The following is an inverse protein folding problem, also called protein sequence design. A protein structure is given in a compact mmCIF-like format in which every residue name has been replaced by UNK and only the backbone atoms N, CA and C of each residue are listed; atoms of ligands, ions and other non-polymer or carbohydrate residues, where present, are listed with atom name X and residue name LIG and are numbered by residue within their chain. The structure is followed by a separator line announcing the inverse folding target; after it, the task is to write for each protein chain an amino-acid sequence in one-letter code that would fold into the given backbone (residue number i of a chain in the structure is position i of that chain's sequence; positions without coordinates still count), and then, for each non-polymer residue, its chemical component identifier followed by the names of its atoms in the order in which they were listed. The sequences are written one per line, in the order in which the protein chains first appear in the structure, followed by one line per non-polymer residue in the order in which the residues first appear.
data_IF_154810868989
#
_entry.id   IF_154810868989
#
_cell.length_a   1.000
_cell.length_b   1.000
_cell.length_c   1.000
_cell.angle_alpha   90.00
_cell.angle_beta   90.00
_cell.angle_gamma   90.00
#
_symmetry.space_group_name_H-M   'P 1'
#
loop_
_entity.id
_entity.type
_entity.pdbx_description
1 polymer ?
#
# COMPACT_ATOMS: atom_id res chain seq x y z
N UNK A 1 -7.12 -43.78 -81.12
CA UNK A 1 -5.98 -43.01 -80.95
C UNK A 1 -6.98 -41.69 -80.66
N UNK A 2 -7.54 -40.67 -81.49
CA UNK A 2 -8.11 -39.48 -80.60
C UNK A 2 -8.69 -39.28 -79.53
N UNK A 3 -9.31 -40.24 -78.98
CA UNK A 3 -10.23 -40.28 -77.43
C UNK A 3 -8.97 -40.94 -76.47
N UNK A 4 -8.06 -41.47 -76.47
CA UNK A 4 -7.18 -42.24 -75.46
C UNK A 4 -6.35 -40.16 -75.59
N UNK A 5 -5.42 -39.81 -76.72
CA UNK A 5 -4.81 -38.50 -76.86
C UNK A 5 -5.83 -37.44 -75.88
N UNK A 6 -6.80 -37.20 -76.16
CA UNK A 6 -8.10 -36.30 -75.61
C UNK A 6 -8.06 -36.34 -73.84
N UNK A 7 -8.44 -37.29 -73.32
CA UNK A 7 -7.95 -38.12 -72.07
C UNK A 7 -6.99 -37.75 -71.44
N UNK A 8 -5.75 -38.45 -72.04
CA UNK A 8 -4.45 -37.64 -71.54
C UNK A 8 -4.54 -36.16 -71.83
N UNK A 9 -4.69 -35.30 -72.69
CA UNK A 9 -4.36 -33.96 -72.61
C UNK A 9 -5.72 -33.85 -70.88
N UNK A 10 -6.31 -33.74 -70.96
CA UNK A 10 -7.79 -33.66 -69.67
C UNK A 10 -6.98 -33.78 -68.19
N UNK A 11 -6.42 -35.46 -68.39
CA UNK A 11 -6.01 -35.76 -67.21
C UNK A 11 -4.36 -34.36 -66.96
N UNK A 12 -3.77 -34.11 -68.07
CA UNK A 12 -2.85 -33.36 -67.51
C UNK A 12 -3.29 -31.87 -67.15
N UNK A 13 -4.23 -31.29 -67.80
CA UNK A 13 -4.69 -29.66 -67.56
C UNK A 13 -5.59 -30.39 -66.05
N UNK A 14 -6.29 -31.47 -66.09
CA UNK A 14 -6.37 -31.60 -64.24
C UNK A 14 -5.27 -31.48 -63.38
N UNK A 15 -4.17 -31.91 -63.73
CA UNK A 15 -3.13 -32.06 -62.72
C UNK A 15 -2.24 -30.45 -62.76
N UNK A 16 -2.10 -30.01 -63.68
CA UNK A 16 -1.97 -29.14 -63.70
C UNK A 16 -2.43 -27.59 -63.03
N UNK A 17 -3.82 -27.88 -63.12
CA UNK A 17 -4.90 -27.24 -62.47
C UNK A 17 -4.88 -27.19 -60.81
N UNK A 18 -5.09 -28.59 -60.31
CA UNK A 18 -4.93 -28.93 -59.33
C UNK A 18 -3.45 -28.45 -58.46
N UNK A 19 -2.44 -28.38 -59.09
CA UNK A 19 -0.80 -27.75 -58.97
C UNK A 19 -0.92 -26.27 -58.63
N UNK A 20 -1.42 -25.63 -59.89
CA UNK A 20 -1.55 -23.91 -59.45
C UNK A 20 -2.37 -23.62 -58.29
N UNK A 21 -3.31 -24.59 -57.77
CA UNK A 21 -4.42 -24.39 -56.48
C UNK A 21 -3.39 -24.46 -55.19
N UNK A 22 -3.16 -25.61 -55.49
CA UNK A 22 -2.41 -25.72 -54.35
C UNK A 22 -1.17 -24.70 -54.21
N UNK A 23 -0.60 -24.38 -54.94
CA UNK A 23 0.55 -22.77 -55.10
C UNK A 23 0.06 -21.52 -54.62
N UNK A 24 -1.34 -21.28 -54.99
CA UNK A 24 -1.92 -20.42 -55.06
C UNK A 24 -2.64 -20.43 -52.92
N UNK A 25 -2.80 -21.43 -52.68
CA UNK A 25 -2.73 -22.15 -50.88
C UNK A 25 -1.59 -21.86 -50.47
N UNK A 26 -0.61 -22.37 -50.88
CA UNK A 26 0.63 -22.07 -50.12
C UNK A 26 0.73 -20.83 -49.85
N UNK A 27 0.40 -19.81 -50.92
CA UNK A 27 1.32 -18.18 -51.11
C UNK A 27 0.25 -17.55 -50.22
N UNK A 28 -0.74 -17.91 -50.11
CA UNK A 28 -1.73 -17.59 -49.60
C UNK A 28 -1.90 -17.42 -47.69
N UNK A 29 -1.20 -18.45 -47.51
CA UNK A 29 -0.60 -19.41 -46.15
C UNK A 29 0.71 -18.70 -45.78
N UNK A 30 1.54 -18.27 -47.03
CA UNK A 30 2.83 -17.58 -46.79
C UNK A 30 2.26 -16.09 -46.38
N UNK A 31 1.37 -15.43 -47.22
CA UNK A 31 0.69 -13.98 -47.05
C UNK A 31 0.41 -13.71 -45.39
N UNK A 32 -0.42 -14.59 -45.12
CA UNK A 32 -1.73 -14.69 -43.85
C UNK A 32 -0.08 -14.75 -42.90
N UNK A 33 0.65 -15.38 -42.75
CA UNK A 33 1.97 -15.77 -41.99
C UNK A 33 2.83 -14.39 -42.16
N UNK A 34 3.00 -13.82 -42.96
CA UNK A 34 3.77 -12.30 -42.97
C UNK A 34 3.08 -11.26 -42.40
N UNK A 35 1.59 -11.62 -42.97
CA UNK A 35 0.66 -10.64 -42.05
C UNK A 35 1.00 -10.19 -40.38
N UNK A 36 0.52 -11.36 -39.93
CA UNK A 36 0.74 -11.75 -38.19
C UNK A 36 2.23 -11.51 -38.21
N UNK A 37 3.15 -12.07 -38.70
CA UNK A 37 4.62 -11.43 -38.47
C UNK A 37 4.58 -9.91 -38.03
N UNK A 38 3.90 -9.46 -38.96
CA UNK A 38 3.93 -7.88 -38.83
C UNK A 38 3.25 -7.68 -37.86
N UNK A 39 2.20 -7.82 -37.48
CA UNK A 39 1.03 -7.24 -36.40
C UNK A 39 1.79 -7.40 -35.24
N UNK A 40 2.74 -8.70 -34.78
CA UNK A 40 3.17 -8.83 -33.76
C UNK A 40 4.51 -8.35 -33.55
N UNK A 41 4.97 -7.98 -34.46
CA UNK A 41 6.41 -7.23 -34.29
C UNK A 41 6.29 -5.49 -34.67
N UNK A 42 5.48 -5.09 -34.85
CA UNK A 42 5.21 -3.43 -35.49
C UNK A 42 5.32 -2.77 -34.31
N UNK A 43 4.13 -3.42 -33.17
CA UNK A 43 4.23 -2.17 -32.14
C UNK A 43 4.78 -3.16 -30.62
N UNK A 44 5.91 -4.21 -31.04
CA UNK A 44 5.90 -5.05 -29.63
C UNK A 44 6.59 -3.90 -28.58
N UNK A 45 7.59 -3.05 -29.02
CA UNK A 45 8.82 -2.21 -28.19
C UNK A 45 7.26 -0.98 -27.42
N UNK A 46 6.01 -0.99 -28.35
CA UNK A 46 5.39 0.05 -27.43
C UNK A 46 4.67 -0.54 -26.43
N UNK A 47 4.00 -1.81 -26.65
CA UNK A 47 3.46 -2.90 -25.72
C UNK A 47 4.41 -2.83 -24.75
N UNK A 48 5.38 -2.85 -24.77
CA UNK A 48 6.48 -3.88 -24.28
C UNK A 48 6.83 -2.18 -23.12
N UNK A 49 6.92 -0.91 -23.25
CA UNK A 49 6.49 0.13 -22.62
C UNK A 49 5.34 0.21 -21.78
N UNK A 50 4.39 -0.10 -22.32
CA UNK A 50 2.88 0.42 -21.43
C UNK A 50 2.53 -0.56 -20.95
N UNK A 51 3.26 -1.91 -20.75
CA UNK A 51 3.15 -2.55 -19.51
C UNK A 51 4.35 -2.68 -18.35
N UNK A 52 5.38 -1.99 -18.76
CA UNK A 52 6.32 -1.53 -18.07
C UNK A 52 5.31 -0.28 -17.10
N UNK A 53 5.12 0.56 -17.97
CA UNK A 53 4.04 1.51 -17.28
C UNK A 53 3.44 1.31 -15.83
N UNK A 54 2.49 0.27 -16.96
CA UNK A 54 1.18 -0.49 -15.73
C UNK A 54 1.88 -1.12 -14.54
N UNK A 55 2.99 -1.62 -14.97
CA UNK A 55 3.00 -2.62 -13.35
C UNK A 55 3.82 -1.25 -12.34
N UNK A 56 4.77 -0.49 -13.40
CA UNK A 56 5.30 0.87 -12.29
C UNK A 56 4.19 1.80 -11.79
N UNK A 57 3.14 1.99 -12.48
CA UNK A 57 1.63 2.55 -11.88
C UNK A 57 0.86 1.58 -10.54
N UNK A 58 0.99 0.09 -11.12
CA UNK A 58 0.40 -0.63 -9.49
C UNK A 58 1.07 -0.40 -8.61
N UNK A 59 2.61 -0.17 -8.88
CA UNK A 59 3.48 -0.27 -7.64
C UNK A 59 3.41 1.14 -6.74
N UNK A 60 3.42 2.27 -7.24
CA UNK A 60 2.59 3.54 -6.92
C UNK A 60 1.77 3.68 -6.28
N UNK A 61 0.36 3.22 -6.71
CA UNK A 61 -0.99 2.59 -6.18
C UNK A 61 -0.93 1.75 -4.57
N UNK A 62 0.25 0.67 -4.53
CA UNK A 62 0.81 -0.05 -3.20
C UNK A 62 1.01 0.73 -2.66
N UNK A 63 2.45 1.74 -2.67
CA UNK A 63 3.09 2.89 -2.11
C UNK A 63 2.07 3.59 -1.14
N UNK A 64 0.85 3.86 -2.05
CA UNK A 64 0.00 4.95 -1.73
C UNK A 64 -0.55 4.43 -0.40
N UNK A 65 -1.38 3.25 -1.10
CA UNK A 65 -1.80 2.24 0.33
C UNK A 65 -1.34 2.62 1.60
N UNK A 66 0.26 1.80 1.49
CA UNK A 66 1.34 1.69 2.61
C UNK A 66 0.85 2.65 3.57
N UNK A 67 1.59 4.04 2.90
CA UNK A 67 1.59 5.10 3.43
C UNK A 67 0.41 5.78 4.43
N UNK A 68 -0.98 5.37 3.28
CA UNK A 68 -1.91 5.79 4.14
C UNK A 68 -2.54 5.05 5.32
N UNK A 69 -1.82 3.94 5.50
CA UNK A 69 -2.74 2.80 6.47
C UNK A 69 -1.25 3.32 7.44
N UNK A 70 0.21 3.43 7.20
CA UNK A 70 0.62 4.29 8.43
C UNK A 70 0.87 5.44 8.85
N UNK A 71 -0.07 6.69 8.08
CA UNK A 71 -0.27 7.61 8.43
C UNK A 71 -1.64 7.54 9.61
N UNK A 72 -2.72 6.71 9.08
CA UNK A 72 -3.66 6.39 9.99
C UNK A 72 -2.82 5.60 11.41
N UNK A 73 -2.44 5.05 11.52
CA UNK A 73 -1.34 4.31 12.60
C UNK A 73 -0.52 5.72 13.16
N UNK A 74 -0.12 6.24 12.55
CA UNK A 74 0.89 8.03 13.38
C UNK A 74 -0.74 8.62 14.29
N UNK A 75 -1.10 9.01 13.14
CA UNK A 75 -2.15 9.61 13.90
C UNK A 75 -3.03 9.16 14.98
N UNK A 76 -2.98 8.16 14.86
CA UNK A 76 -3.89 6.97 16.21
C UNK A 76 -3.19 6.87 17.47
N UNK A 77 -1.76 6.88 17.22
CA UNK A 77 -0.46 6.72 18.70
C UNK A 77 -0.56 8.49 18.90
N UNK A 78 -0.80 9.31 18.09
CA UNK A 78 -0.37 10.96 18.47
C UNK A 78 -1.66 11.01 19.27
N UNK A 79 -3.30 10.68 19.38
CA UNK A 79 -3.85 10.72 19.82
C UNK A 79 -3.97 10.30 20.57
N UNK A 80 -3.24 9.42 20.80
CA UNK A 80 -2.96 8.72 22.85
C UNK A 80 -2.09 8.86 23.23
N UNK A 81 -1.13 9.81 22.98
CA UNK A 81 -0.30 10.45 23.87
C UNK A 81 -1.00 11.32 24.18
N UNK A 82 -1.89 12.63 23.25
CA UNK A 82 -2.27 13.33 23.95
C UNK A 82 -3.27 13.40 24.94
N UNK A 83 -4.13 12.12 25.09
CA UNK A 83 -5.03 11.61 26.08
C UNK A 83 -4.21 11.26 27.30
N UNK A 84 -2.64 10.48 26.89
CA UNK A 84 -2.13 10.17 28.40
C UNK A 84 -1.66 11.61 28.89
N UNK A 85 -0.84 12.45 28.24
CA UNK A 85 -0.60 13.52 28.86
C UNK A 85 -1.79 14.43 29.24
N UNK A 86 -3.25 15.01 28.92
CA UNK A 86 -4.51 14.52 29.94
C UNK A 86 -4.39 14.51 31.02
N UNK A 87 -4.50 13.16 31.26
CA UNK A 87 -4.39 12.28 32.18
C UNK A 87 -3.31 12.77 32.91
N UNK A 88 -1.93 13.04 32.64
CA UNK A 88 -0.67 12.89 33.52
C UNK A 88 -1.15 14.52 34.22
N UNK A 89 -1.38 15.61 33.49
CA UNK A 89 -2.37 16.95 34.18
C UNK A 89 -3.00 16.68 35.33
N UNK A 90 -4.09 15.85 34.70
CA UNK A 90 -5.23 15.36 36.02
C UNK A 90 -4.52 15.11 36.96
N UNK A 91 -3.45 13.99 37.08
CA UNK A 91 -2.79 13.13 37.83
C UNK A 91 -1.98 14.31 39.00
N UNK A 92 -1.17 15.41 38.18
CA UNK A 92 -0.47 16.46 38.62
C UNK A 92 -1.35 16.78 39.83
N UNK A 93 -2.44 17.47 39.25
CA UNK A 93 -3.54 18.11 39.93
C UNK A 93 -4.13 17.29 40.97
N UNK A 94 -4.16 16.23 41.06
CA UNK A 94 -4.53 15.44 42.03
C UNK A 94 -3.46 14.79 43.28
N UNK A 95 -1.67 14.86 42.89
CA UNK A 95 -1.20 15.01 43.56
C UNK A 95 -1.10 16.08 44.78
N UNK A 96 -1.20 17.47 44.10
CA UNK A 96 -0.74 18.57 44.98
C UNK A 96 -2.30 18.58 45.66
N UNK A 97 -3.26 18.62 45.32
CA UNK A 97 -4.53 18.30 46.27
C UNK A 97 -4.17 17.69 47.34
N UNK A 98 -3.71 16.59 47.16
CA UNK A 98 -3.54 15.57 48.27
C UNK A 98 -2.37 16.12 49.12
N UNK A 99 -1.10 16.54 49.03
CA UNK A 99 0.03 17.19 49.38
C UNK A 99 -0.26 18.26 50.35
N UNK A 100 -1.30 19.02 49.65
CA UNK A 100 -1.63 20.27 50.52
C UNK A 100 -2.77 19.77 51.61
N UNK A 101 -3.42 18.78 51.87
CA UNK A 101 -4.61 18.00 52.85
C UNK A 101 -3.50 18.52 54.21
N UNK A 102 -4.41 18.95 54.90
CA UNK A 102 -3.92 19.04 56.37
C UNK A 102 -5.16 18.41 57.66
N UNK A 103 -4.08 17.88 58.43
CA UNK A 103 -5.06 17.21 59.63
C UNK A 103 -5.91 18.07 60.03
N UNK A 104 -7.15 17.32 60.00
CA UNK A 104 -8.62 17.81 60.17
C UNK A 104 -9.05 16.92 61.75
N UNK A 105 -8.75 17.25 62.65
CA UNK A 105 -9.43 16.49 63.72
C UNK A 105 -11.30 16.71 63.84
N UNK A 106 -11.87 15.44 63.83
CA UNK A 106 -12.97 15.63 63.88
C UNK A 106 -13.77 15.68 65.21
N UNK A 107 -15.23 16.08 64.94
CA UNK A 107 -16.03 16.80 65.90
C UNK A 107 -15.87 15.51 67.07
N UNK A 108 -15.38 15.85 68.32
CA UNK A 108 -15.76 14.90 69.40
C UNK A 108 -14.69 13.87 69.46
N UNK A 109 -13.74 14.09 68.67
CA UNK A 109 -12.32 13.07 68.84
C UNK A 109 -11.69 12.86 69.98
N UNK A 110 -11.86 13.91 70.83
CA UNK A 110 -11.56 14.06 72.28
C UNK A 110 -12.80 14.14 73.12
N UNK A 111 -13.70 13.33 73.11
CA UNK A 111 -14.83 13.39 73.92
C UNK A 111 -14.31 11.24 74.26
N UNK A 112 -14.46 10.94 75.82
CA UNK A 112 -14.38 9.79 75.85
C UNK A 112 -16.37 9.06 75.16
N UNK A 113 -15.96 7.95 74.10
CA UNK A 113 -17.47 7.80 73.48
C UNK A 113 -18.32 7.09 74.79
N UNK A 114 -17.87 6.82 75.78
CA UNK A 114 -18.45 5.70 76.89
C UNK A 114 -19.31 6.70 77.88
N UNK A 115 -18.63 7.55 78.53
CA UNK A 115 -18.98 8.59 79.77
C UNK A 115 -19.55 9.80 78.99
N UNK A 116 -18.97 10.43 77.53
CA UNK A 116 -18.89 11.54 77.34
C UNK A 116 -17.94 12.98 77.68
N UNK A 117 -17.32 12.75 78.76
CA UNK A 117 -16.50 13.57 78.98
C UNK A 117 -15.60 13.36 78.33
N UNK A 118 -14.66 15.12 78.36
CA UNK A 118 -13.38 15.12 77.68
C UNK A 118 -12.39 14.30 78.42
N UNK A 119 -11.62 13.62 77.50
CA UNK A 119 -10.15 13.12 77.65
C UNK A 119 -9.37 13.74 78.91
N UNK A 120 -8.64 13.31 79.18
CA UNK A 120 -7.09 13.76 80.21
C UNK A 120 -6.30 13.68 79.03
N UNK A 121 -5.74 15.08 79.62
CA UNK A 121 -4.46 15.66 78.64
C UNK A 121 -3.54 14.41 78.27
N UNK A 122 -2.80 13.20 78.86
CA UNK A 122 -1.99 12.38 78.47
C UNK A 122 -2.75 11.77 77.00
N UNK A 123 -4.03 11.25 77.44
CA UNK A 123 -5.10 10.77 76.43
C UNK A 123 -5.54 11.65 74.94
N UNK A 124 -5.13 12.60 75.46
CA UNK A 124 -5.62 13.70 74.17
C UNK A 124 -4.56 13.97 73.51
N UNK A 125 -3.45 13.98 74.06
CA UNK A 125 -2.03 13.93 73.33
C UNK A 125 -1.56 12.46 72.62
N UNK A 126 -1.59 10.80 72.94
CA UNK A 126 -2.22 10.18 72.63
C UNK A 126 -2.86 9.88 71.58
N UNK A 127 -3.91 10.35 71.68
CA UNK A 127 -5.00 10.46 70.27
C UNK A 127 -4.43 11.35 69.12
N UNK A 128 -4.06 12.19 69.57
CA UNK A 128 -3.41 13.34 68.49
C UNK A 128 -2.39 12.78 67.65
N UNK A 129 -1.34 12.19 68.43
CA UNK A 129 -0.56 11.30 67.70
C UNK A 129 -0.91 10.05 67.24
N UNK A 130 -2.11 9.17 67.43
CA UNK A 130 -2.66 8.22 66.93
C UNK A 130 -3.31 8.77 65.25
N UNK A 131 -3.93 9.41 65.51
CA UNK A 131 -4.59 10.69 64.51
C UNK A 131 -3.50 11.20 63.26
N UNK A 132 -2.52 11.52 63.66
CA UNK A 132 -1.60 12.39 62.84
C UNK A 132 -0.67 11.09 62.26
N UNK A 133 -0.45 10.12 62.77
CA UNK A 133 0.00 8.58 62.39
C UNK A 133 -0.68 8.07 61.08
N UNK A 134 -1.99 8.05 61.21
CA UNK A 134 -2.91 7.53 60.92
C UNK A 134 -3.24 8.63 59.40
N UNK A 135 -3.06 9.73 59.77
CA UNK A 135 -3.26 11.24 58.26
C UNK A 135 -2.43 10.84 57.57
N UNK A 136 -0.99 10.55 58.37
CA UNK A 136 0.21 10.62 57.68
C UNK A 136 0.71 9.65 56.82
N UNK A 137 0.21 8.31 56.78
CA UNK A 137 0.31 7.11 56.77
C UNK A 137 -1.20 6.85 55.53
N UNK A 138 -2.07 7.39 55.51
CA UNK A 138 -2.97 7.32 54.72
C UNK A 138 -2.50 7.80 53.41
N UNK A 139 -2.26 9.53 53.68
CA UNK A 139 -1.76 10.44 52.89
C UNK A 139 -0.36 10.18 51.62
N UNK A 140 0.77 9.42 52.57
CA UNK A 140 1.75 8.78 51.99
C UNK A 140 1.35 7.85 50.89
N UNK A 141 0.55 6.64 51.54
CA UNK A 141 0.04 6.22 50.24
C UNK A 141 -1.01 6.12 49.28
N UNK A 142 -1.66 7.69 49.19
CA UNK A 142 -2.08 7.99 48.13
C UNK A 142 -1.24 8.46 47.32
N UNK A 143 -0.71 9.33 47.38
CA UNK A 143 0.64 10.18 46.93
C UNK A 143 1.46 9.20 46.17
N UNK A 144 2.01 8.20 46.84
CA UNK A 144 2.59 7.01 46.16
C UNK A 144 1.90 6.61 45.30
N UNK A 145 0.75 6.02 45.30
CA UNK A 145 -0.53 5.56 44.10
C UNK A 145 -0.25 6.57 43.07
N UNK A 146 -0.80 7.50 43.25
CA UNK A 146 -0.69 8.36 42.20
C UNK A 146 0.71 8.94 41.38
N UNK A 147 1.54 9.33 42.01
CA UNK A 147 3.26 8.99 41.23
C UNK A 147 3.25 7.77 41.13
N UNK A 148 3.37 6.69 41.42
CA UNK A 148 3.38 5.01 40.37
C UNK A 148 2.41 5.50 38.88
N UNK A 149 1.21 5.26 39.27
CA UNK A 149 0.65 5.63 38.14
C UNK A 149 1.00 6.91 37.25
N UNK A 150 1.28 7.84 37.69
CA UNK A 150 2.38 8.96 36.63
C UNK A 150 3.17 8.51 36.09
N UNK A 151 4.19 7.82 37.17
CA UNK A 151 5.20 6.89 35.95
C UNK A 151 5.03 5.82 34.95
N UNK A 152 4.12 5.06 35.40
CA UNK A 152 3.51 4.01 34.30
C UNK A 152 3.11 4.86 33.05
N UNK A 153 2.23 5.87 33.41
CA UNK A 153 1.38 6.96 31.95
C UNK A 153 2.97 7.40 31.00
N UNK A 154 3.93 7.93 31.83
CA UNK A 154 4.61 8.63 31.68
C UNK A 154 5.61 7.94 30.64
N UNK A 155 5.77 6.54 31.10
CA UNK A 155 6.61 5.24 30.46
C UNK A 155 6.04 5.13 29.35
N UNK A 156 4.77 5.05 29.26
CA UNK A 156 4.03 4.69 27.91
C UNK A 156 3.96 5.92 27.08
N UNK A 157 3.87 6.96 27.23
CA UNK A 157 4.03 7.95 26.07
C UNK A 157 5.36 8.35 25.45
N UNK A 158 6.38 8.10 26.75
CA UNK A 158 7.51 7.69 25.86
C UNK A 158 8.24 6.80 24.87
N UNK A 159 7.36 5.28 25.02
CA UNK A 159 7.90 4.56 24.18
C UNK A 159 6.65 4.83 23.16
N UNK A 160 5.50 5.32 23.01
CA UNK A 160 4.59 5.93 21.96
C UNK A 160 4.86 7.07 21.28
N UNK A 161 5.87 7.89 21.57
CA UNK A 161 7.13 8.86 21.03
C UNK A 161 7.58 7.93 20.16
N UNK A 162 8.59 6.91 20.39
CA UNK A 162 9.79 6.17 20.17
C UNK A 162 8.79 5.43 18.72
N UNK A 163 7.45 4.87 18.87
CA UNK A 163 7.07 4.27 17.75
C UNK A 163 6.41 5.60 16.81
N UNK A 164 5.83 6.97 17.11
CA UNK A 164 5.86 7.61 16.31
C UNK A 164 6.88 7.97 14.99
N UNK A 165 7.88 8.28 15.81
CA UNK A 165 9.38 8.42 15.37
C UNK A 165 9.60 7.34 14.18
N UNK A 166 9.86 6.05 14.67
CA UNK A 166 9.67 5.11 13.53
C UNK A 166 8.92 5.12 12.12
N UNK A 167 7.11 5.54 12.63
CA UNK A 167 6.45 5.51 11.79
C UNK A 167 6.80 6.32 10.89
N UNK A 168 6.94 7.61 11.17
CA UNK A 168 7.29 8.45 10.40
C UNK A 168 8.67 8.45 9.76
N UNK A 169 9.14 7.90 10.27
CA UNK A 169 10.85 7.21 9.16
C UNK A 169 10.28 6.47 7.81
N UNK A 170 9.59 5.44 8.52
CA UNK A 170 8.92 5.06 7.22
C UNK A 170 7.72 5.31 5.95
N UNK A 171 7.39 6.40 6.64
CA UNK A 171 6.62 7.01 6.24
C UNK A 171 7.37 7.76 4.72
N UNK A 172 8.62 8.50 5.17
CA UNK A 172 9.69 9.10 4.98
C UNK A 172 10.12 8.10 3.10
N UNK A 173 10.32 7.36 3.81
CA UNK A 173 11.11 6.28 3.18
C UNK A 173 10.37 5.82 1.90
N UNK A 174 9.12 5.43 1.96
CA UNK A 174 8.09 4.95 1.50
C UNK A 174 7.20 6.34 0.45
N UNK A 175 7.53 7.34 0.91
CA UNK A 175 7.52 8.53 0.06
C UNK A 175 8.59 8.96 -1.19
N UNK A 176 9.77 8.41 -0.40
CA UNK A 176 11.31 8.53 -1.44
C UNK A 176 11.20 7.28 -2.99
N UNK A 177 10.73 6.35 -2.09
CA UNK A 177 10.60 4.99 -2.91
C UNK A 177 9.52 5.36 -3.98
N UNK A 178 8.28 6.23 -3.73
CA UNK A 178 7.09 6.21 -4.62
C UNK A 178 7.91 7.37 -5.47
N UNK A 179 8.12 8.65 -4.85
CA UNK A 179 9.45 9.59 -6.05
C UNK A 179 9.64 8.77 -7.33
N UNK A 180 10.43 7.80 -6.48
CA UNK A 180 11.47 7.15 -7.93
C UNK A 180 10.49 6.40 -8.48
N UNK A 181 9.91 5.83 -7.92
CA UNK A 181 8.56 4.70 -9.14
C UNK A 181 8.19 5.87 -10.30
N UNK A 182 7.88 6.66 -10.09
CA UNK A 182 6.69 8.33 -10.77
C UNK A 182 7.67 8.86 -11.54
N UNK A 183 8.98 8.97 -11.38
CA UNK A 183 10.27 9.63 -12.34
C UNK A 183 10.54 8.49 -13.02
N UNK A 184 10.98 7.57 -12.76
CA UNK A 184 10.81 5.79 -13.88
C UNK A 184 9.70 6.01 -15.14
N UNK A 185 8.41 5.97 -14.51
CA UNK A 185 7.25 6.57 -15.02
C UNK A 185 7.17 7.25 -15.90
N UNK A 186 7.50 8.73 -15.70
CA UNK A 186 7.66 9.81 -16.57
C UNK A 186 9.08 9.82 -17.62
N UNK A 187 10.01 9.00 -17.35
CA UNK A 187 10.90 8.45 -18.76
C UNK A 187 10.68 7.54 -19.34
N UNK A 188 9.96 6.49 -19.18
CA UNK A 188 9.07 5.78 -19.97
C UNK A 188 8.02 6.07 -20.81
N UNK A 189 7.15 7.31 -20.16
CA UNK A 189 6.24 8.26 -21.02
C UNK A 189 7.21 9.17 -22.18
N UNK A 190 8.44 9.32 -21.45
CA UNK A 190 9.03 10.74 -22.55
C UNK A 190 9.67 9.62 -23.39
N UNK A 191 9.99 8.53 -23.11
CA UNK A 191 10.84 7.73 -23.66
C UNK A 191 10.16 6.85 -25.05
N UNK A 192 8.95 6.72 -25.07
CA UNK A 192 7.87 6.06 -25.29
C UNK A 192 7.90 6.22 -26.95
N UNK A 193 7.99 4.74 -27.72
CA UNK A 193 7.96 4.70 -29.64
C UNK A 193 6.39 5.08 -29.83
N UNK A 194 6.73 5.34 -30.75
CA UNK A 194 5.48 5.98 -31.81
C UNK A 194 4.70 4.72 -31.83
N UNK A 195 3.28 4.80 -31.85
CA UNK A 195 2.38 4.05 -32.07
C UNK A 195 2.34 3.66 -33.60
N UNK A 196 2.94 2.78 -34.22
CA UNK A 196 2.90 2.38 -35.61
C UNK A 196 1.70 1.82 -36.19
N UNK A 197 1.11 2.18 -37.65
CA UNK A 197 -0.05 2.19 -38.27
C UNK A 197 0.31 0.48 -38.73
N UNK A 198 -0.28 -0.35 -38.65
CA UNK A 198 0.33 -1.85 -38.33
C UNK A 198 -0.15 -1.73 -40.09
N UNK A 199 -1.14 -1.20 -40.51
CA UNK A 199 -1.71 -1.71 -41.81
C UNK A 199 -0.79 -1.20 -42.62
N UNK A 200 -0.34 0.08 -42.46
CA UNK A 200 0.56 0.68 -43.70
C UNK A 200 1.77 0.11 -43.36
N UNK A 201 2.52 -0.39 -43.00
CA UNK A 201 3.02 -1.20 -42.80
C UNK A 201 3.32 -2.73 -43.61
N UNK A 202 2.10 -3.46 -43.48
CA UNK A 202 1.59 -4.51 -44.20
C UNK A 202 1.62 -3.88 -45.51
N UNK A 203 1.08 -2.75 -46.16
CA UNK A 203 0.86 -2.51 -47.45
C UNK A 203 2.27 -1.98 -48.07
N UNK A 204 2.95 -1.63 -47.21
CA UNK A 204 4.10 -1.09 -47.88
C UNK A 204 5.32 -2.19 -47.67
N UNK A 205 5.15 -3.15 -47.44
CA UNK A 205 6.36 -5.01 -46.55
C UNK A 205 6.51 -5.09 -48.14
N UNK A 206 7.94 -5.34 -48.88
CA UNK A 206 8.35 -5.77 -50.08
C UNK A 206 7.94 -7.56 -49.93
N UNK A 207 8.02 -8.07 -48.92
CA UNK A 207 7.64 -10.14 -49.39
C UNK A 207 5.90 -9.58 -49.49
N UNK A 208 5.22 -9.40 -48.43
CA UNK A 208 3.83 -9.36 -48.76
C UNK A 208 3.30 -8.60 -50.19
N UNK A 209 3.49 -7.85 -50.59
CA UNK A 209 3.41 -7.39 -51.98
C UNK A 209 3.75 -8.06 -52.80
N UNK A 210 4.99 -9.24 -53.06
CA UNK A 210 5.35 -9.71 -53.99
C UNK A 210 4.46 -11.28 -53.72
N UNK A 211 4.25 -11.59 -52.23
CA UNK A 211 3.11 -12.54 -52.58
C UNK A 211 2.02 -12.32 -53.02
N UNK A 212 1.43 -11.20 -52.80
CA UNK A 212 0.00 -10.45 -53.28
C UNK A 212 -0.16 -10.57 -54.82
N UNK A 213 0.97 -10.26 -55.56
CA UNK A 213 1.41 -10.12 -57.26
C UNK A 213 1.45 -11.63 -57.14
N UNK A 214 2.33 -12.18 -57.06
CA UNK A 214 2.57 -14.04 -57.27
C UNK A 214 0.95 -14.79 -56.80
N UNK A 215 0.37 -14.46 -56.04
CA UNK A 215 -1.20 -15.20 -56.19
C UNK A 215 -1.93 -14.61 -57.03
N UNK A 216 -1.75 -13.14 -57.72
CA UNK A 216 -2.92 -12.42 -58.62
C UNK A 216 -2.32 -13.27 -59.96
N UNK A 217 -1.17 -13.66 -60.21
CA UNK A 217 -0.65 -14.21 -61.39
C UNK A 217 -1.29 -15.67 -61.36
N UNK A 218 -0.98 -16.06 -60.13
CA UNK A 218 -1.30 -17.68 -60.29
C UNK A 218 -3.30 -17.64 -60.30
N UNK A 219 -3.37 -16.95 -60.11
CA UNK A 219 -5.02 -17.02 -60.35
C UNK A 219 -5.72 -16.37 -61.71
N UNK A 220 -5.01 -15.95 -62.35
CA UNK A 220 -5.23 -15.46 -63.49
C UNK A 220 -4.66 -16.71 -64.66
N UNK A 221 -3.63 -17.23 -64.24
CA UNK A 221 -3.10 -18.66 -65.34
C UNK A 221 -4.41 -19.76 -64.89
N UNK A 222 -5.23 -19.73 -63.46
CA UNK A 222 -5.84 -20.76 -63.09
C UNK A 222 -7.41 -20.24 -64.26
N UNK A 223 -7.63 -18.81 -64.61
CA UNK A 223 -8.70 -18.79 -65.57
C UNK A 223 -9.07 -19.24 -66.98
#
# INVERSE_FOLDING_TARGET
SQLADKSKQIEAEFKAKSELQKQIGNKKLAKSQRENEIRQNANKSYHDVLDNISKLEYQVKSKDAEISRKQEDHSRIKATIEALNNDLEVLRGKFYAIDAETLQYPEGAFICPTCKRELEVEDIQAKQQELQDNFNLNKANRLKAVQNEGKEKAAKVEELKKQCSIIQAAITQLSNEKEILVHNINECKGNMPEEQDTQKIILSDPTWLSLSNEIVDLENQLK
#
